data_IF_352221906991
#
_entry.id   IF_352221906991
#
_cell.length_a   1.000
_cell.length_b   1.000
_cell.length_c   1.000
_cell.angle_alpha   90.00
_cell.angle_beta   90.00
_cell.angle_gamma   90.00
#
_symmetry.space_group_name_H-M   'P 1'
#
loop_
_entity.id
_entity.type
_entity.pdbx_description
1 polymer ?
#
# COMPACT_ATOMS: atom_id res chain seq x y z
N UNK A 1 8.89 -8.21 -5.16
CA UNK A 1 7.31 -7.65 -5.73
C UNK A 1 7.09 -7.25 -6.95
N UNK A 2 7.93 -7.35 -8.18
CA UNK A 2 7.33 -7.26 -9.03
C UNK A 2 6.77 -8.32 -9.41
N UNK A 3 7.86 -9.21 -9.67
CA UNK A 3 7.58 -10.76 -9.83
C UNK A 3 6.56 -11.26 -9.15
N UNK A 4 5.64 -11.38 -8.00
CA UNK A 4 4.88 -11.68 -7.31
C UNK A 4 3.74 -10.98 -7.69
N UNK A 5 4.10 -9.93 -7.68
CA UNK A 5 2.38 -9.69 -8.96
C UNK A 5 2.63 -10.13 -10.49
N UNK A 6 3.08 -9.98 -11.08
CA UNK A 6 3.42 -11.17 -12.37
C UNK A 6 2.68 -12.50 -12.24
N UNK A 7 2.93 -13.07 -10.98
CA UNK A 7 2.54 -14.30 -10.32
C UNK A 7 0.88 -14.54 -10.21
N UNK A 8 0.93 -13.37 -9.43
CA UNK A 8 -0.85 -13.76 -8.66
C UNK A 8 -1.70 -12.64 -9.20
N UNK A 9 -0.96 -11.29 -10.03
CA UNK A 9 -2.04 -10.33 -9.96
C UNK A 9 -1.54 -9.64 -11.54
N UNK A 10 -1.80 -10.79 -12.31
CA UNK A 10 -1.07 -10.63 -13.84
C UNK A 10 -1.29 -9.01 -14.46
N UNK A 11 -2.45 -8.77 -14.50
CA UNK A 11 -2.92 -7.63 -14.95
C UNK A 11 -2.99 -6.29 -14.35
N UNK A 12 -2.45 -6.35 -13.09
CA UNK A 12 -1.99 -5.50 -12.51
C UNK A 12 -0.90 -5.28 -12.74
N UNK A 13 0.01 -6.11 -12.38
CA UNK A 13 1.43 -6.25 -13.00
C UNK A 13 2.18 -5.23 -14.78
N UNK A 14 0.82 -5.63 -15.58
CA UNK A 14 1.07 -5.09 -16.82
C UNK A 14 0.75 -3.72 -16.84
N UNK A 15 -0.61 -3.40 -15.77
CA UNK A 15 -1.00 -1.81 -16.26
C UNK A 15 -0.07 -1.34 -15.26
N UNK A 16 0.51 -1.44 -14.30
CA UNK A 16 1.75 -0.55 -13.48
C UNK A 16 2.92 -0.36 -14.58
N UNK A 17 3.43 -1.77 -15.38
CA UNK A 17 4.17 -1.80 -16.55
C UNK A 17 3.91 -0.73 -17.16
N UNK A 18 2.72 -0.35 -17.81
CA UNK A 18 2.42 0.72 -18.80
C UNK A 18 2.50 1.87 -18.28
N UNK A 19 1.60 1.90 -17.36
CA UNK A 19 2.36 3.43 -16.30
C UNK A 19 3.69 3.70 -15.75
N UNK A 20 3.98 2.84 -15.78
CA UNK A 20 5.66 3.16 -15.19
C UNK A 20 6.46 3.43 -17.02
N UNK A 21 6.25 2.94 -18.64
CA UNK A 21 6.52 3.52 -19.22
C UNK A 21 6.01 4.57 -19.89
N UNK A 22 4.94 5.00 -19.87
CA UNK A 22 4.43 6.40 -19.78
C UNK A 22 5.12 7.96 -18.75
N UNK A 23 5.74 7.09 -17.81
CA UNK A 23 5.42 8.33 -16.45
C UNK A 23 6.64 9.22 -17.10
N UNK A 24 7.51 9.22 -17.94
CA UNK A 24 8.07 10.78 -18.20
C UNK A 24 7.62 11.21 -19.36
N UNK A 25 6.29 10.97 -19.72
CA UNK A 25 5.91 11.33 -21.51
C UNK A 25 4.80 12.19 -20.72
N UNK A 26 4.07 12.91 -21.74
CA UNK A 26 3.33 13.98 -21.89
C UNK A 26 1.78 13.24 -21.53
N UNK A 27 2.23 11.72 -21.76
CA UNK A 27 0.42 10.25 -21.99
C UNK A 27 0.46 10.35 -20.09
N UNK A 28 1.32 10.71 -19.73
CA UNK A 28 1.52 10.18 -18.38
C UNK A 28 0.11 10.00 -17.63
N UNK A 29 -0.56 11.19 -17.79
CA UNK A 29 -1.84 11.69 -17.01
C UNK A 29 -3.08 10.71 -17.42
N UNK A 30 -3.18 10.41 -18.38
CA UNK A 30 -4.25 9.65 -19.53
C UNK A 30 -3.79 8.43 -19.15
N UNK A 31 -2.51 7.75 -19.44
CA UNK A 31 -2.36 6.34 -18.91
C UNK A 31 -2.70 5.78 -17.44
N UNK A 32 -2.07 6.56 -16.65
CA UNK A 32 -2.37 7.01 -15.16
C UNK A 32 -4.14 6.46 -15.01
N UNK A 33 -4.92 7.11 -15.58
CA UNK A 33 -6.67 7.34 -14.97
C UNK A 33 -6.66 6.04 -15.68
N UNK A 34 -6.59 5.87 -16.97
CA UNK A 34 -6.86 4.50 -17.44
C UNK A 34 -6.64 3.25 -16.99
N UNK A 35 -5.41 3.14 -16.57
CA UNK A 35 -5.03 1.66 -16.30
C UNK A 35 -5.46 1.59 -14.56
N UNK A 36 -5.56 3.20 -14.05
CA UNK A 36 -6.04 2.57 -12.22
C UNK A 36 -7.12 2.62 -12.25
N UNK A 37 -7.88 3.17 -13.11
CA UNK A 37 -9.19 2.93 -12.56
C UNK A 37 -9.96 1.27 -13.31
N UNK A 38 -8.83 0.74 -13.82
CA UNK A 38 -9.19 -0.91 -14.52
C UNK A 38 -8.82 -1.87 -13.06
N UNK A 39 -7.81 -1.69 -12.37
CA UNK A 39 -7.39 -1.86 -11.49
C UNK A 39 -8.06 -2.11 -10.47
N UNK A 40 -7.72 -3.72 -9.92
CA UNK A 40 -8.48 -4.31 -9.08
C UNK A 40 -8.04 -3.37 -7.53
N UNK A 41 -9.16 -3.37 -6.72
CA UNK A 41 -9.02 -2.61 -5.78
C UNK A 41 -8.94 -4.25 -4.77
N UNK A 42 -7.64 -4.45 -4.53
CA UNK A 42 -6.94 -4.74 -3.51
C UNK A 42 -5.67 -4.03 -2.40
N UNK A 43 -5.53 -4.67 -1.05
CA UNK A 43 -4.41 -4.15 -0.36
C UNK A 43 -3.13 -4.78 -0.77
N UNK A 44 -1.95 -4.23 -0.91
CA UNK A 44 -0.30 -4.32 -1.16
C UNK A 44 -0.46 -6.06 -0.28
N UNK A 45 -1.11 -6.30 0.95
CA UNK A 45 -0.91 -7.16 1.72
C UNK A 45 -1.73 -8.39 0.98
N UNK A 46 -2.37 -8.35 0.59
CA UNK A 46 -3.21 -9.54 -0.21
C UNK A 46 -2.78 -9.89 -1.29
N UNK A 47 -2.25 -9.07 -2.24
CA UNK A 47 -1.82 -8.69 -3.36
C UNK A 47 -0.35 -9.00 -3.49
N UNK A 48 0.52 -8.89 -2.71
CA UNK A 48 1.93 -9.31 -2.65
C UNK A 48 2.52 -9.96 -1.23
N UNK A 49 2.10 -9.36 -0.22
CA UNK A 49 2.97 -9.52 1.15
C UNK A 49 2.60 -10.68 1.53
N UNK A 50 1.23 -11.93 1.64
CA UNK A 50 0.97 -12.60 1.79
C UNK A 50 1.40 -13.91 1.26
N UNK A 51 2.07 -13.77 -0.11
CA UNK A 51 2.59 -14.59 -1.46
C UNK A 51 3.76 -14.78 -1.38
N UNK A 52 4.52 -13.30 -1.05
CA UNK A 52 5.72 -12.89 -1.36
C UNK A 52 6.71 -14.55 -0.25
N UNK A 53 7.81 -15.09 -1.06
CA UNK A 53 8.50 -15.92 -1.24
C UNK A 53 9.50 -15.19 -0.13
N UNK A 54 10.37 -14.20 -0.37
CA UNK A 54 11.48 -13.43 0.61
C UNK A 54 10.76 -12.01 1.08
N UNK A 55 10.82 -12.38 2.32
CA UNK A 55 10.11 -11.14 3.49
C UNK A 55 10.95 -11.28 4.05
N UNK A 56 11.64 -9.89 4.56
CA UNK A 56 12.29 -9.46 5.82
C UNK A 56 11.61 -8.54 6.83
N UNK A 57 11.60 -8.33 8.11
CA UNK A 57 11.14 -8.11 8.86
C UNK A 57 12.08 -6.94 9.70
N UNK A 58 12.39 -6.14 9.77
CA UNK A 58 13.03 -5.31 10.99
C UNK A 58 12.46 -4.85 12.00
N UNK A 59 12.73 -5.35 13.59
CA UNK A 59 12.29 -4.84 14.55
C UNK A 59 12.54 -3.25 14.80
N UNK A 60 11.38 -2.37 15.31
CA UNK A 60 12.12 -1.00 15.22
C UNK A 60 12.01 -0.80 17.12
N UNK A 61 12.65 -0.16 17.86
CA UNK A 61 12.95 0.56 18.94
C UNK A 61 11.57 1.38 19.60
N UNK A 62 10.96 1.92 18.72
CA UNK A 62 10.14 2.81 18.64
C UNK A 62 8.34 2.34 18.88
N UNK A 63 7.76 3.45 19.80
CA UNK A 63 6.43 3.05 19.26
C UNK A 63 5.94 3.92 17.96
N UNK A 64 4.80 2.74 17.68
CA UNK A 64 3.91 3.29 16.21
C UNK A 64 2.34 2.90 16.47
N UNK A 65 1.66 3.62 16.17
CA UNK A 65 0.10 3.37 15.93
C UNK A 65 -0.34 4.34 14.62
N UNK A 66 -0.87 3.33 14.17
CA UNK A 66 -2.01 3.90 12.59
C UNK A 66 -2.68 5.14 12.66
N UNK A 67 -3.29 5.42 13.77
CA UNK A 67 -4.37 6.61 14.28
C UNK A 67 -5.37 5.98 13.11
N UNK A 68 -5.96 5.01 13.04
CA UNK A 68 -7.13 4.53 12.23
C UNK A 68 -8.37 4.91 12.94
N UNK A 69 -8.84 5.40 14.02
CA UNK A 69 -9.84 5.89 15.15
C UNK A 69 -9.41 6.63 16.04
N UNK A 70 -10.43 7.29 16.02
CA UNK A 70 -11.25 8.28 17.48
C UNK A 70 -9.81 7.81 18.65
N UNK A 71 -10.00 5.92 19.11
CA UNK A 71 -9.58 5.34 20.06
C UNK A 71 -8.36 5.36 20.00
N UNK A 72 -7.71 5.82 18.93
CA UNK A 72 -6.14 5.78 19.23
C UNK A 72 -5.83 6.89 19.62
N UNK A 73 -6.86 8.33 20.08
CA UNK A 73 -5.78 9.25 20.90
C UNK A 73 -6.07 8.55 22.27
N UNK A 74 -6.48 7.84 22.70
CA UNK A 74 -6.87 7.01 24.23
C UNK A 74 -5.42 6.47 24.20
N UNK A 75 -5.22 5.63 23.43
CA UNK A 75 -4.10 5.07 23.15
C UNK A 75 -2.77 5.72 23.18
N UNK A 76 -2.69 6.81 22.44
CA UNK A 76 -1.31 8.11 22.22
C UNK A 76 -1.02 8.83 23.16
N UNK A 77 -2.40 9.19 24.17
CA UNK A 77 -2.40 10.13 25.31
C UNK A 77 -3.32 9.36 26.52
N UNK A 78 -2.69 8.77 27.29
CA UNK A 78 -3.76 8.30 28.30
C UNK A 78 -4.20 9.30 29.41
N UNK A 79 -5.42 8.86 29.63
CA UNK A 79 -6.72 9.86 30.40
C UNK A 79 -5.77 10.60 31.67
N UNK A 80 -5.87 11.79 31.52
CA UNK A 80 -5.22 12.32 32.52
C UNK A 80 -6.20 12.22 34.64
N UNK A 81 -5.70 12.72 35.53
CA UNK A 81 -6.74 12.40 36.49
C UNK A 81 -8.17 13.17 36.34
N UNK A 82 -8.57 13.98 35.47
CA UNK A 82 -9.93 14.14 35.07
C UNK A 82 -10.09 13.75 33.94
N UNK A 83 -9.98 12.26 33.41
CA UNK A 83 -10.68 11.31 32.51
C UNK A 83 -10.25 12.10 31.15
N UNK A 84 -9.74 13.03 31.17
CA UNK A 84 -9.06 13.73 29.57
C UNK A 84 -8.44 13.48 29.05
#
# INVERSE_FOLDING_TARGET
>A
MLATLKEHKPAMHDAAIRIAAAWDTPERKAVLETEFAGMEKISVDYAVMEKAKEVMVLQTPYKWDDVGSWQALERLHPQDADGN
#
